data_IF_499459724169
#
_entry.id   IF_499459724169
#
_cell.length_a   1.000
_cell.length_b   1.000
_cell.length_c   1.000
_cell.angle_alpha   90.00
_cell.angle_beta   90.00
_cell.angle_gamma   90.00
#
_symmetry.space_group_name_H-M   'P 1'
#
loop_
_entity.id
_entity.type
_entity.pdbx_description
1 polymer ?
#
# COMPACT_ATOMS: atom_id res chain seq x y z
N UNK A 1 6.39 9.60 -9.64
CA UNK A 1 4.70 9.18 -9.68
C UNK A 1 3.79 10.17 -9.62
N UNK A 2 2.60 10.43 -9.91
CA UNK A 2 1.48 11.87 -10.20
C UNK A 2 0.52 10.93 -9.30
N UNK A 3 -0.01 10.37 -8.46
CA UNK A 3 -1.53 10.33 -7.77
C UNK A 3 -1.30 11.22 -6.75
N UNK A 4 -2.50 11.68 -6.84
CA UNK A 4 -3.14 13.17 -6.05
C UNK A 4 -3.71 12.00 -4.38
N UNK A 5 -2.35 11.91 -3.35
CA UNK A 5 -2.74 11.57 -2.38
C UNK A 5 -2.26 12.53 -1.28
N UNK A 6 -3.22 12.60 -0.39
CA UNK A 6 -3.01 13.31 1.06
C UNK A 6 -1.52 13.32 1.48
N UNK A 7 -1.63 14.24 2.38
CA UNK A 7 0.23 14.40 3.30
C UNK A 7 -0.39 13.17 3.96
N UNK A 8 1.20 12.53 4.85
CA UNK A 8 1.13 11.77 5.76
C UNK A 8 0.61 12.46 7.24
N UNK A 9 0.61 13.79 7.22
CA UNK A 9 -0.19 13.89 8.83
C UNK A 9 -2.21 13.49 8.05
N UNK A 10 -2.27 13.76 7.22
CA UNK A 10 -3.78 13.40 6.38
C UNK A 10 -4.07 12.12 6.68
N UNK A 11 -3.22 10.99 5.99
CA UNK A 11 -3.56 9.68 6.26
C UNK A 11 -3.65 8.99 7.65
N UNK A 12 -4.86 8.29 7.98
CA UNK A 12 -5.40 8.16 8.90
C UNK A 12 -4.58 6.92 9.69
N UNK A 13 -4.06 5.84 8.34
CA UNK A 13 -3.11 4.52 8.85
C UNK A 13 -2.06 5.30 9.19
N UNK A 14 -1.42 6.10 9.10
CA UNK A 14 0.06 6.49 9.97
C UNK A 14 -0.12 7.01 11.36
N UNK A 15 -1.58 7.06 11.69
CA UNK A 15 -1.72 7.41 13.05
C UNK A 15 -2.86 6.10 13.88
N UNK A 16 -3.12 5.65 13.24
CA UNK A 16 -3.93 4.31 14.14
C UNK A 16 -4.12 2.89 13.37
N UNK A 17 -3.50 2.46 14.02
CA UNK A 17 -3.31 0.45 14.01
C UNK A 17 -4.79 -0.38 13.06
N UNK A 18 -4.98 -0.83 12.42
CA UNK A 18 -6.18 -1.84 12.29
C UNK A 18 -7.29 -1.84 13.08
N UNK A 19 -6.95 -2.17 14.74
CA UNK A 19 -7.90 -2.14 15.83
C UNK A 19 -8.52 -1.02 16.14
N UNK A 20 -7.69 0.22 16.44
CA UNK A 20 -7.71 1.26 16.62
C UNK A 20 -9.16 2.21 15.32
N UNK A 21 -8.23 1.78 14.08
CA UNK A 21 -8.75 2.43 13.02
C UNK A 21 -10.47 2.05 12.60
N UNK A 22 -10.57 0.50 13.08
CA UNK A 22 -11.87 -0.18 13.53
C UNK A 22 -12.69 0.41 14.47
N UNK A 23 -12.60 0.67 15.54
CA UNK A 23 -13.12 1.45 16.14
C UNK A 23 -13.38 3.25 16.53
N UNK A 24 -12.25 3.80 15.51
CA UNK A 24 -12.81 5.20 15.14
C UNK A 24 -13.72 5.10 14.37
N UNK A 25 -13.67 4.45 13.52
CA UNK A 25 -15.43 4.40 11.96
C UNK A 25 -16.22 3.48 12.68
N UNK A 26 -16.24 2.83 14.10
CA UNK A 26 -17.53 2.47 14.54
C UNK A 26 -17.77 0.55 13.91
N UNK A 27 -16.59 0.62 13.20
CA UNK A 27 -16.87 -1.33 12.72
C UNK A 27 -16.26 -2.15 13.70
N UNK A 28 -16.88 -3.50 13.87
CA UNK A 28 -16.73 -4.52 14.44
C UNK A 28 -15.21 -5.06 14.66
N UNK A 29 -15.00 -5.08 12.91
CA UNK A 29 -13.89 -5.49 13.11
C UNK A 29 -13.13 -4.60 11.74
N UNK A 30 -12.06 -4.59 11.75
CA UNK A 30 -11.00 -4.22 10.75
C UNK A 30 -9.63 -5.23 10.40
N UNK A 31 -9.78 -5.28 9.03
CA UNK A 31 -8.40 -5.82 8.60
C UNK A 31 -8.24 -5.54 6.66
N UNK A 32 -6.58 -5.38 7.17
CA UNK A 32 -6.35 -5.18 5.62
C UNK A 32 -6.00 -6.41 4.89
N UNK A 33 -6.18 -6.52 3.17
CA UNK A 33 -5.48 -7.26 2.25
C UNK A 33 -3.71 -6.83 2.51
N UNK A 34 -2.87 -7.99 2.65
CA UNK A 34 -1.39 -8.31 2.89
C UNK A 34 -0.84 -7.67 1.58
N UNK A 35 0.32 -6.46 1.83
CA UNK A 35 0.74 -6.52 0.40
C UNK A 35 1.41 -7.53 -0.01
N UNK A 36 1.64 -8.37 0.20
CA UNK A 36 1.99 -9.38 -0.47
C UNK A 36 0.75 -10.17 -1.67
N UNK A 37 -0.35 -10.15 -0.61
CA UNK A 37 -1.34 -10.73 -1.06
C UNK A 37 -1.65 -10.22 -2.42
N UNK A 38 -1.90 -8.61 -1.74
CA UNK A 38 -2.21 -7.76 -3.49
C UNK A 38 -1.38 -7.91 -4.37
N UNK A 39 0.38 -7.78 -4.21
CA UNK A 39 1.04 -8.05 -5.27
C UNK A 39 0.99 -9.24 -6.11
N UNK A 40 0.66 -10.64 -5.28
CA UNK A 40 0.32 -11.74 -5.85
C UNK A 40 -0.61 -11.76 -7.15
N UNK A 41 -1.82 -11.28 -6.27
CA UNK A 41 -3.55 -10.79 -7.04
C UNK A 41 -3.27 -10.22 -8.34
N UNK A 42 -2.44 -9.38 -8.26
CA UNK A 42 -2.44 -8.20 -9.55
C UNK A 42 -1.44 -9.04 -10.39
N UNK A 43 -0.42 -9.33 -9.91
CA UNK A 43 0.54 -10.26 -10.82
C UNK A 43 -0.06 -11.29 -11.45
N UNK A 44 -0.97 -11.96 -11.96
CA UNK A 44 -1.06 -13.22 -11.53
C UNK A 44 -1.20 -13.44 -13.41
N UNK A 45 -1.54 -12.41 -14.15
CA UNK A 45 -1.67 -12.76 -15.42
C UNK A 45 -0.72 -12.28 -16.54
N UNK A 46 0.26 -10.93 -15.66
CA UNK A 46 1.40 -10.28 -16.29
C UNK A 46 2.23 -11.41 -17.17
N UNK A 47 2.67 -11.10 -18.04
CA UNK A 47 3.64 -11.61 -19.00
C UNK A 47 4.58 -11.18 -18.46
N UNK A 48 5.66 -12.69 -18.29
CA UNK A 48 6.91 -12.32 -17.60
C UNK A 48 7.23 -11.56 -16.62
N UNK A 49 6.32 -12.53 -15.63
CA UNK A 49 6.35 -12.02 -14.26
C UNK A 49 7.69 -11.93 -13.36
N UNK A 50 8.11 -12.92 -13.93
CA UNK A 50 9.42 -13.15 -13.15
C UNK A 50 10.45 -12.32 -13.60
N UNK A 51 10.66 -11.70 -14.09
CA UNK A 51 11.17 -10.30 -14.70
C UNK A 51 11.31 -9.10 -13.97
N UNK A 52 12.55 -8.97 -12.99
CA UNK A 52 12.47 -8.22 -11.36
C UNK A 52 12.04 -6.53 -12.21
N UNK A 53 12.23 -6.41 -13.26
CA UNK A 53 12.00 -5.16 -14.08
C UNK A 53 10.57 -4.78 -14.15
N UNK A 54 9.44 -5.59 -13.74
CA UNK A 54 8.12 -5.63 -14.39
C UNK A 54 7.32 -5.75 -13.04
N UNK A 55 6.62 -4.80 -12.73
CA UNK A 55 5.84 -4.53 -11.67
C UNK A 55 4.82 -3.45 -11.38
N UNK A 56 4.68 -3.18 -10.27
CA UNK A 56 3.48 -2.37 -10.06
C UNK A 56 4.67 -1.45 -8.33
N UNK A 57 4.49 -0.39 -8.20
CA UNK A 57 4.84 0.50 -7.11
C UNK A 57 3.88 0.41 -5.81
N UNK A 58 4.47 0.02 -4.84
CA UNK A 58 3.71 -0.39 -3.66
C UNK A 58 4.36 0.72 -2.38
N UNK A 59 4.67 1.75 -2.86
CA UNK A 59 5.52 2.42 -2.11
C UNK A 59 4.75 3.67 -0.82
N UNK A 60 3.34 3.78 -1.49
CA UNK A 60 1.88 4.09 -0.27
C UNK A 60 1.60 3.28 0.28
N UNK A 61 2.28 2.54 0.41
CA UNK A 61 1.58 1.00 1.48
C UNK A 61 2.86 0.60 1.99
N UNK A 62 4.28 0.38 1.70
CA UNK A 62 5.17 -0.01 2.35
C UNK A 62 6.47 1.13 2.48
N UNK A 63 6.29 2.46 1.94
CA UNK A 63 7.32 3.28 2.08
C UNK A 63 8.12 2.71 0.99
N UNK A 64 8.48 1.48 0.66
CA UNK A 64 9.46 1.15 -0.46
C UNK A 64 9.50 2.09 -1.78
N UNK A 65 10.31 2.94 -2.23
CA UNK A 65 10.13 3.92 -3.11
C UNK A 65 11.30 3.18 -4.79
N UNK A 66 10.51 2.66 -5.73
CA UNK A 66 11.08 2.02 -6.89
C UNK A 66 12.32 2.97 -7.13
N UNK A 67 12.96 4.65 -6.45
CA UNK A 67 13.88 5.27 -7.20
C UNK A 67 14.11 6.27 -5.54
N UNK A 68 15.61 6.47 -5.54
CA UNK A 68 15.72 7.31 -4.09
C UNK A 68 15.31 8.47 -3.85
N UNK A 69 14.10 9.00 -3.00
CA UNK A 69 13.74 10.28 -2.87
C UNK A 69 15.00 11.60 -2.62
N UNK A 70 14.43 12.43 -3.42
CA UNK A 70 15.15 13.58 -3.12
C UNK A 70 14.34 14.36 -2.66
N UNK A 71 14.50 14.64 -0.95
CA UNK A 71 14.18 15.89 -0.26
C UNK A 71 14.71 17.22 -0.24
#
# INVERSE_FOLDING_TARGET
MGINISTLEELIANKLSPPLLAKHVGAVSLEYLSVDGLVQAVRQNIANKEDANIGHCTACLTGEYPENLQW
#
